data_IF_547118988718
#
_entry.id   IF_547118988718
#
_cell.length_a   1.000
_cell.length_b   1.000
_cell.length_c   1.000
_cell.angle_alpha   90.00
_cell.angle_beta   90.00
_cell.angle_gamma   90.00
#
_symmetry.space_group_name_H-M   'P 1'
#
loop_
_entity.id
_entity.type
_entity.pdbx_description
1 polymer ?
#
# COMPACT_ATOMS: atom_id res chain seq x y z
N UNK A 1 -3.33 -19.92 13.95
CA UNK A 1 -4.75 -20.06 14.25
C UNK A 1 -5.25 -21.14 13.16
N UNK A 2 -5.90 -22.05 13.42
CA UNK A 2 -6.51 -23.39 12.25
C UNK A 2 -7.66 -22.49 11.62
N UNK A 3 -7.81 -21.78 9.97
CA UNK A 3 -8.54 -21.11 9.66
C UNK A 3 -9.74 -21.91 9.84
N UNK A 4 -11.36 -21.09 9.71
CA UNK A 4 -12.42 -21.81 9.77
C UNK A 4 -11.88 -22.00 8.68
N UNK A 5 -11.56 -22.12 7.42
CA UNK A 5 -11.02 -23.09 6.14
C UNK A 5 -10.88 -24.60 6.29
N UNK A 6 -9.44 -24.34 7.31
CA UNK A 6 -9.44 -25.71 7.89
C UNK A 6 -10.19 -26.60 8.74
N UNK A 7 -11.17 -25.97 9.25
CA UNK A 7 -12.07 -26.60 9.91
C UNK A 7 -13.50 -27.15 8.63
N UNK A 8 -13.40 -26.33 7.99
CA UNK A 8 -14.39 -27.03 6.55
C UNK A 8 -13.85 -27.91 5.76
N UNK A 9 -12.64 -27.77 5.70
CA UNK A 9 -11.35 -28.82 5.17
C UNK A 9 -11.65 -30.16 5.29
N UNK A 10 -12.14 -30.48 6.71
CA UNK A 10 -12.53 -31.69 6.44
C UNK A 10 -13.92 -32.12 6.89
N UNK A 11 -15.03 -32.00 6.62
CA UNK A 11 -16.35 -31.89 7.15
C UNK A 11 -16.72 -32.54 5.17
N UNK A 12 -17.40 -33.37 5.34
CA UNK A 12 -18.08 -33.71 4.16
C UNK A 12 -19.56 -33.23 3.96
N UNK A 13 -20.26 -32.36 4.53
CA UNK A 13 -21.05 -31.44 3.88
C UNK A 13 -20.56 -30.20 3.26
N UNK A 14 -19.08 -29.93 3.03
CA UNK A 14 -18.09 -28.95 2.68
C UNK A 14 -18.87 -28.02 2.02
N UNK A 15 -19.54 -27.77 0.29
CA UNK A 15 -19.86 -27.54 -0.63
C UNK A 15 -20.74 -26.64 0.07
N UNK A 16 -21.76 -27.30 0.45
CA UNK A 16 -22.89 -26.47 1.26
C UNK A 16 -23.12 -25.69 1.92
N UNK A 17 -22.40 -26.08 3.25
CA UNK A 17 -21.62 -24.41 3.92
C UNK A 17 -21.32 -23.49 3.31
N UNK A 18 -20.18 -24.03 2.45
CA UNK A 18 -19.30 -23.08 1.91
C UNK A 18 -20.70 -22.51 1.23
N UNK A 19 -21.21 -22.76 0.46
CA UNK A 19 -22.28 -21.80 -0.50
C UNK A 19 -23.28 -21.09 0.08
N UNK A 20 -23.70 -21.32 1.62
CA UNK A 20 -24.75 -20.99 2.49
C UNK A 20 -24.31 -19.64 2.83
N UNK A 21 -22.70 -19.89 3.47
CA UNK A 21 -22.39 -18.60 4.38
C UNK A 21 -21.03 -17.67 3.96
N UNK A 22 -20.20 -18.51 3.38
CA UNK A 22 -19.35 -17.71 2.35
C UNK A 22 -19.58 -16.97 1.17
N UNK A 23 -20.14 -17.53 0.08
CA UNK A 23 -20.80 -16.79 -0.97
C UNK A 23 -21.72 -16.08 -0.80
N UNK A 24 -22.60 -15.71 0.07
CA UNK A 24 -23.50 -14.44 0.49
C UNK A 24 -22.84 -13.49 0.97
N UNK A 25 -21.84 -13.59 2.06
CA UNK A 25 -20.69 -12.83 2.74
C UNK A 25 -20.08 -11.85 1.44
N UNK A 26 -19.56 -13.38 0.55
CA UNK A 26 -18.41 -12.60 -0.56
C UNK A 26 -19.27 -11.42 -1.22
N UNK A 27 -20.58 -11.95 -1.69
CA UNK A 27 -21.42 -11.14 -2.85
C UNK A 27 -21.67 -9.32 -1.93
N UNK A 28 -21.94 -10.01 -0.42
CA UNK A 28 -22.54 -8.89 0.15
C UNK A 28 -21.14 -7.66 0.34
N UNK A 29 -20.04 -8.58 0.79
CA UNK A 29 -18.40 -7.37 1.04
C UNK A 29 -18.05 -7.01 -0.24
N UNK A 30 -18.54 -7.63 -1.85
CA UNK A 30 -18.12 -6.97 -3.16
C UNK A 30 -19.25 -5.70 -3.35
N UNK A 31 -20.42 -5.88 -3.03
CA UNK A 31 -21.56 -4.73 -3.55
C UNK A 31 -21.71 -4.21 -2.30
N UNK A 32 -21.14 -3.82 -1.27
CA UNK A 32 -21.43 -3.37 0.02
C UNK A 32 -22.70 -3.34 0.47
N UNK A 33 -23.31 -4.37 0.84
CA UNK A 33 -24.52 -4.90 1.35
C UNK A 33 -24.03 -5.05 2.71
N UNK A 34 -24.12 -3.74 3.32
CA UNK A 34 -23.92 -4.68 4.95
C UNK A 34 -25.22 -5.24 5.86
N UNK A 35 -26.17 -5.01 5.10
CA UNK A 35 -27.53 -5.66 6.07
C UNK A 35 -27.32 -6.89 6.07
N UNK A 36 -27.09 -7.58 4.95
CA UNK A 36 -26.64 -9.37 4.39
C UNK A 36 -25.62 -9.40 5.63
N UNK A 37 -24.14 -9.08 5.26
CA UNK A 37 -22.91 -9.12 5.86
C UNK A 37 -23.18 -8.86 7.50
N UNK A 38 -23.98 -7.92 7.70
CA UNK A 38 -24.26 -7.83 9.32
C UNK A 38 -24.66 -9.15 10.21
N UNK A 39 -25.72 -9.52 9.83
CA UNK A 39 -26.99 -10.58 9.74
C UNK A 39 -25.98 -12.07 10.25
N UNK A 40 -25.35 -12.35 8.85
CA UNK A 40 -24.21 -13.23 8.49
C UNK A 40 -23.57 -12.95 9.89
N UNK A 41 -22.91 -12.20 10.13
CA UNK A 41 -21.59 -11.67 11.32
C UNK A 41 -22.55 -12.07 13.25
N UNK A 42 -23.48 -11.96 12.69
CA UNK A 42 -24.38 -11.67 14.50
C UNK A 42 -24.54 -13.18 14.57
N UNK A 43 -25.19 -13.88 13.35
CA UNK A 43 -25.46 -15.79 13.58
C UNK A 43 -23.57 -16.10 13.91
N UNK A 44 -22.50 -15.62 13.91
CA UNK A 44 -21.12 -16.12 13.59
C UNK A 44 -20.14 -15.02 13.65
N UNK A 45 -19.90 -14.63 15.02
CA UNK A 45 -18.80 -13.64 15.00
C UNK A 45 -17.59 -13.84 14.43
N UNK A 46 -17.52 -14.73 14.60
CA UNK A 46 -15.80 -15.26 14.12
C UNK A 46 -15.76 -15.24 12.74
N UNK A 47 -17.07 -14.57 11.81
CA UNK A 47 -16.95 -14.52 10.43
C UNK A 47 -16.18 -13.21 9.94
N UNK A 48 -16.08 -12.24 10.75
CA UNK A 48 -16.05 -11.02 11.08
C UNK A 48 -14.38 -10.96 10.52
N UNK A 49 -13.73 -11.88 11.41
CA UNK A 49 -12.49 -12.23 11.11
C UNK A 49 -11.61 -13.63 10.14
N UNK A 50 -12.74 -14.19 9.32
CA UNK A 50 -12.67 -15.78 8.60
C UNK A 50 -11.95 -15.03 7.52
N UNK A 51 -11.01 -16.27 6.60
CA UNK A 51 -11.30 -16.07 5.60
C UNK A 51 -12.02 -16.49 4.58
N UNK A 52 -12.63 -16.19 3.80
CA UNK A 52 -14.07 -16.76 2.68
C UNK A 52 -13.31 -16.95 1.70
N UNK A 53 -12.23 -16.56 1.30
CA UNK A 53 -11.95 -17.57 -0.37
C UNK A 53 -10.50 -18.34 -0.05
N UNK A 54 -10.16 -18.75 -1.10
CA UNK A 54 -8.96 -19.54 -1.26
C UNK A 54 -7.42 -18.89 -1.22
N UNK A 55 -7.43 -17.62 -1.55
CA UNK A 55 -6.48 -16.58 -1.38
C UNK A 55 -6.80 -15.91 -0.24
N UNK A 56 -6.77 -16.80 1.38
CA UNK A 56 -6.95 -16.10 2.92
C UNK A 56 -7.66 -15.00 2.75
N UNK A 57 -8.53 -14.10 1.95
CA UNK A 57 -9.34 -12.94 1.63
C UNK A 57 -10.42 -12.72 2.38
N UNK A 58 -10.56 -12.00 3.71
CA UNK A 58 -11.53 -11.89 4.43
C UNK A 58 -12.46 -11.11 4.25
N UNK A 59 -13.61 -10.74 4.63
CA UNK A 59 -14.66 -9.62 4.11
C UNK A 59 -14.24 -8.40 3.70
N UNK A 60 -13.25 -7.98 4.68
CA UNK A 60 -12.26 -6.73 4.80
C UNK A 60 -11.91 -6.54 3.44
N UNK A 61 -11.01 -7.55 3.07
CA UNK A 61 -10.39 -8.02 1.56
C UNK A 61 -10.68 -7.34 0.67
N UNK A 62 -11.83 -8.31 0.25
CA UNK A 62 -13.46 -8.54 -0.40
C UNK A 62 -14.00 -6.94 -1.04
N UNK A 63 -14.18 -6.32 -0.04
CA UNK A 63 -14.85 -4.89 0.49
C UNK A 63 -13.71 -4.06 -0.30
N UNK A 64 -12.50 -4.03 -0.11
CA UNK A 64 -11.48 -3.36 -1.20
C UNK A 64 -11.88 -2.93 -2.73
N UNK A 65 -12.81 -2.67 -3.00
CA UNK A 65 -12.97 -2.14 -4.57
C UNK A 65 -11.99 -0.86 -4.89
N UNK A 66 -11.93 -1.61 -6.29
CA UNK A 66 -10.96 -0.19 -7.53
C UNK A 66 -12.21 0.80 -7.51
N UNK A 67 -13.58 0.77 -7.41
CA UNK A 67 -14.09 1.69 -7.23
C UNK A 67 -15.17 2.05 -6.14
N UNK A 68 -14.37 3.30 -5.55
CA UNK A 68 -15.20 3.31 -3.71
C UNK A 68 -16.57 3.66 -3.98
N UNK A 69 -17.69 3.09 -3.77
CA UNK A 69 -18.86 3.53 -3.93
C UNK A 69 -19.55 3.56 -2.18
N UNK A 70 -20.62 4.49 -2.21
CA UNK A 70 -20.74 5.02 -0.42
C UNK A 70 -21.15 3.84 0.04
N UNK A 71 -21.69 2.63 -0.51
CA UNK A 71 -22.20 1.71 0.03
C UNK A 71 -20.58 0.68 0.59
N UNK A 72 -19.65 0.72 -0.10
CA UNK A 72 -18.33 0.00 -0.24
C UNK A 72 -17.86 0.57 1.05
N UNK A 73 -17.74 2.14 0.92
CA UNK A 73 -17.01 3.17 2.33
C UNK A 73 -18.06 2.92 3.10
N UNK A 74 -19.16 2.58 3.50
CA UNK A 74 -20.28 3.07 4.69
C UNK A 74 -20.04 0.95 4.94
N UNK A 75 -19.86 0.17 4.51
CA UNK A 75 -19.71 -1.51 4.65
C UNK A 75 -18.41 -1.45 5.42
N UNK A 76 -17.34 -1.31 4.62
CA UNK A 76 -15.69 -1.47 5.66
C UNK A 76 -15.88 -0.20 6.77
N UNK A 77 -16.66 0.70 7.41
CA UNK A 77 -16.68 1.32 7.89
C UNK A 77 -17.10 1.17 9.40
N UNK A 78 -18.56 -0.03 8.90
CA UNK A 78 -19.02 -0.29 9.94
C UNK A 78 -18.07 -1.80 10.42
N UNK A 79 -17.87 -2.27 9.39
CA UNK A 79 -17.54 -3.95 8.98
C UNK A 79 -15.90 -3.70 10.26
N UNK A 80 -15.07 -2.71 10.06
CA UNK A 80 -13.66 -2.28 11.28
C UNK A 80 -14.07 -2.10 12.73
N UNK A 81 -15.29 -1.59 12.80
CA UNK A 81 -16.26 -1.09 13.85
C UNK A 81 -16.57 -2.11 14.85
N UNK A 82 -16.75 -3.51 14.11
CA UNK A 82 -16.79 -4.45 14.71
C UNK A 82 -16.20 -5.55 15.06
N UNK A 83 -14.43 -5.57 14.12
CA UNK A 83 -13.60 -5.92 14.31
C UNK A 83 -12.59 -5.75 15.23
N UNK A 84 -12.12 -7.03 15.70
CA UNK A 84 -10.74 -6.57 16.68
C UNK A 84 -9.29 -6.05 15.63
N UNK A 85 -8.41 -5.41 16.10
CA UNK A 85 -7.28 -4.86 15.50
C UNK A 85 -6.35 -5.82 15.19
N UNK A 86 -6.34 -7.12 15.46
CA UNK A 86 -6.09 -8.44 14.56
C UNK A 86 -6.56 -8.80 13.88
N UNK A 87 -7.84 -8.71 14.00
CA UNK A 87 -8.90 -9.12 12.50
C UNK A 87 -8.63 -8.45 11.24
N UNK A 88 -8.21 -6.82 11.65
CA UNK A 88 -8.11 -5.99 10.49
C UNK A 88 -6.94 -5.91 9.87
N UNK A 89 -5.98 -6.25 10.70
CA UNK A 89 -4.40 -6.59 10.23
C UNK A 89 -4.01 -8.09 9.40
N UNK A 90 -5.47 -8.92 9.41
CA UNK A 90 -5.09 -9.79 8.26
C UNK A 90 -4.30 -10.07 7.25
N UNK A 91 -4.03 -10.80 6.64
CA UNK A 91 -3.38 -10.70 5.49
C UNK A 91 -3.63 -11.63 4.72
N UNK A 92 -3.82 -11.68 3.46
CA UNK A 92 -3.75 -12.63 1.92
C UNK A 92 -2.90 -13.33 1.85
N UNK A 93 -2.97 -14.74 1.09
CA UNK A 93 -2.05 -15.61 0.87
C UNK A 93 -0.94 -14.81 0.08
N UNK A 94 -1.02 -13.96 -0.42
CA UNK A 94 0.34 -12.72 -1.09
C UNK A 94 0.72 -11.75 -0.05
N UNK A 95 -0.01 -12.14 0.96
CA UNK A 95 0.97 -10.96 2.62
C UNK A 95 0.09 -9.59 2.42
N UNK A 96 -1.14 -9.13 1.57
CA UNK A 96 -1.10 -7.82 1.89
C UNK A 96 -2.42 -8.07 2.75
N UNK A 97 -2.05 -7.01 3.47
CA UNK A 97 -3.41 -6.50 3.83
C UNK A 97 -4.75 -5.39 3.65
N UNK A 98 -6.42 -5.40 3.68
CA UNK A 98 -6.82 -4.75 3.16
C UNK A 98 -6.23 -3.16 2.69
N UNK A 99 -5.37 -2.71 3.37
CA UNK A 99 -4.59 -1.56 3.43
C UNK A 99 -3.93 -1.57 1.90
N UNK A 100 -2.86 -3.06 1.55
CA UNK A 100 -2.22 -3.24 1.08
C UNK A 100 -3.09 -3.35 -0.62
N UNK A 101 -4.32 -3.89 -0.58
CA UNK A 101 -5.15 -3.50 -1.42
C UNK A 101 -5.83 -2.73 -1.72
N UNK A 102 -6.04 -1.58 -0.98
CA UNK A 102 -6.23 -0.23 -1.10
C UNK A 102 -5.63 0.41 -1.99
N UNK A 103 -3.94 -0.06 -1.35
CA UNK A 103 -2.53 1.02 -2.26
C UNK A 103 -2.73 0.47 -3.28
N UNK A 104 -2.90 -0.73 -4.09
CA UNK A 104 -2.68 -1.25 -5.28
C UNK A 104 -3.74 -0.76 -5.74
N UNK A 105 -5.23 -0.62 -5.36
CA UNK A 105 -6.80 -0.41 -6.07
C UNK A 105 -6.56 1.76 -6.30
N UNK A 106 -5.52 2.33 -5.23
CA UNK A 106 -5.60 3.39 -5.61
C UNK A 106 -7.46 4.06 -4.59
N UNK A 107 -7.53 3.07 -3.95
CA UNK A 107 -8.77 3.82 -2.90
C UNK A 107 -8.58 4.54 -1.95
N UNK A 108 -8.26 5.51 -2.16
CA UNK A 108 -7.73 6.90 -1.03
C UNK A 108 -9.02 7.17 0.09
N UNK A 109 -10.23 6.77 -0.26
CA UNK A 109 -11.46 6.97 0.92
C UNK A 109 -11.73 5.35 1.76
N UNK A 110 -11.28 4.51 0.89
CA UNK A 110 -11.33 3.31 2.11
C UNK A 110 -10.13 3.10 2.75
N UNK A 111 -9.10 3.61 2.22
CA UNK A 111 -7.46 3.43 3.09
C UNK A 111 -7.94 4.91 3.89
N UNK A 112 -8.23 5.91 3.88
CA UNK A 112 -8.70 6.94 5.14
C UNK A 112 -9.55 6.20 6.52
N UNK A 113 -10.43 5.22 5.60
CA UNK A 113 -11.38 4.48 6.42
C UNK A 113 -10.50 4.01 7.40
N UNK A 114 -9.74 2.91 7.00
CA UNK A 114 -8.29 1.89 7.65
C UNK A 114 -7.80 2.50 8.47
N UNK A 115 -6.92 3.53 8.03
CA UNK A 115 -5.91 4.51 8.96
C UNK A 115 -6.50 4.78 10.20
N UNK A 116 -7.61 5.40 9.51
CA UNK A 116 -8.70 6.08 10.89
C UNK A 116 -8.53 5.28 12.24
N UNK A 117 -8.87 4.01 11.80
CA UNK A 117 -9.44 2.68 12.56
C UNK A 117 -7.74 2.29 13.34
N UNK A 118 -7.17 1.98 12.40
CA UNK A 118 -6.08 1.18 13.32
C UNK A 118 -4.68 1.59 12.07
N UNK A 119 -3.87 2.46 12.82
CA UNK A 119 -2.67 3.35 11.86
C UNK A 119 -1.38 2.43 11.99
N UNK A 120 -1.25 1.09 12.52
CA UNK A 120 -0.89 -0.20 12.54
C UNK A 120 -0.34 -0.52 10.99
N UNK A 121 -1.79 -0.71 10.40
CA UNK A 121 -1.59 -0.92 8.91
C UNK A 121 -1.06 -0.18 8.35
N UNK A 122 -0.33 1.11 8.25
CA UNK A 122 0.46 1.31 7.69
C UNK A 122 1.75 0.87 7.67
N UNK A 123 2.11 0.09 8.44
CA UNK A 123 3.23 -0.97 9.09
C UNK A 123 3.54 -2.10 8.61
N UNK A 124 2.19 -2.65 8.45
CA UNK A 124 2.49 -4.00 7.97
C UNK A 124 2.60 -4.32 6.57
N UNK A 125 3.52 -5.37 6.21
CA UNK A 125 4.69 -5.53 5.17
C UNK A 125 3.68 -6.33 4.40
N UNK A 126 3.14 -5.97 3.47
CA UNK A 126 2.59 -7.07 2.24
C UNK A 126 3.47 -7.48 1.42
N UNK A 127 3.26 -8.28 0.31
CA UNK A 127 3.70 -8.81 -0.93
C UNK A 127 5.05 -9.91 -0.40
N UNK A 128 4.30 -10.93 0.47
CA UNK A 128 5.32 -12.11 1.47
C UNK A 128 6.40 -11.30 1.97
N UNK A 129 6.09 -10.35 2.85
CA UNK A 129 6.42 -9.30 4.14
C UNK A 129 8.25 -8.58 3.71
N UNK A 130 7.96 -8.02 2.13
CA UNK A 130 9.11 -6.99 1.98
C UNK A 130 8.63 -5.81 1.70
N UNK A 131 6.91 -5.61 1.28
CA UNK A 131 6.54 -4.16 0.72
C UNK A 131 5.52 -3.51 1.88
N UNK A 132 5.64 -2.04 1.67
CA UNK A 132 4.80 -1.59 2.76
C UNK A 132 3.78 -0.74 1.53
N UNK A 133 2.50 -0.44 2.51
CA UNK A 133 1.28 -0.43 1.25
C UNK A 133 1.89 0.98 0.73
N UNK A 134 2.61 2.01 1.60
CA UNK A 134 2.89 3.28 0.54
C UNK A 134 4.16 2.72 -1.04
N UNK A 135 4.80 1.78 -0.58
CA UNK A 135 5.06 1.66 -1.72
C UNK A 135 4.32 0.35 -2.74
N UNK A 136 3.33 -0.30 -2.63
CA UNK A 136 2.47 -0.93 -3.47
C UNK A 136 1.48 0.33 -4.18
N UNK A 137 1.38 1.33 -3.43
CA UNK A 137 0.77 2.45 -4.21
C UNK A 137 1.52 3.47 -5.18
N UNK A 138 3.06 3.44 -4.96
CA UNK A 138 3.96 4.07 -5.79
C UNK A 138 4.39 2.85 -7.29
N UNK A 139 4.43 1.49 -6.94
CA UNK A 139 4.98 0.51 -8.01
C UNK A 139 3.39 0.30 -8.57
N UNK A 140 2.21 0.72 -8.34
CA UNK A 140 0.87 0.63 -9.15
C UNK A 140 0.98 2.08 -10.12
N UNK A 141 1.44 2.79 -9.55
CA UNK A 141 1.54 4.80 -9.94
C UNK A 141 0.51 4.94 -9.58
N UNK A 142 -0.31 5.27 -8.03
CA UNK A 142 -1.11 5.74 -7.79
C UNK A 142 -1.15 6.67 -7.13
N UNK A 143 -0.91 7.88 -7.76
CA UNK A 143 -0.61 9.34 -7.26
C UNK A 143 -1.01 9.60 -6.15
N UNK A 144 -3.00 9.45 -5.90
CA UNK A 144 -3.36 9.78 -5.11
C UNK A 144 -2.84 9.64 -3.98
N UNK A 145 -3.15 8.05 -3.72
CA UNK A 145 -3.04 7.09 -2.80
C UNK A 145 -1.53 7.36 -2.42
N UNK A 146 -0.40 7.86 -2.75
CA UNK A 146 1.38 8.05 -2.94
C UNK A 146 1.20 9.32 -1.77
N UNK A 147 0.68 10.18 -2.15
CA UNK A 147 0.51 11.48 -1.67
C UNK A 147 -0.35 11.46 0.24
N UNK A 148 -1.56 10.67 -0.25
CA UNK A 148 -2.46 10.62 1.15
C UNK A 148 -1.63 9.84 1.71
N UNK A 149 -0.72 8.47 1.81
CA UNK A 149 -0.07 7.29 2.66
C UNK A 149 1.80 7.80 3.05
N UNK A 150 2.20 8.73 2.08
CA UNK A 150 3.10 9.95 2.32
C UNK A 150 3.24 10.42 3.52
N UNK A 151 2.02 11.03 3.36
CA UNK A 151 1.28 12.33 4.87
C UNK A 151 0.84 11.82 6.19
N UNK A 152 0.32 10.46 5.99
CA UNK A 152 0.05 9.72 6.85
C UNK A 152 1.58 9.05 8.03
N UNK A 153 2.41 8.49 6.97
CA UNK A 153 3.98 7.95 7.49
C UNK A 153 5.20 8.97 7.70
N UNK A 154 4.66 9.80 8.62
CA UNK A 154 5.50 11.11 9.16
C UNK A 154 6.21 11.03 8.09
N UNK A 155 6.52 11.33 7.09
CA UNK A 155 7.62 11.27 6.00
C UNK A 155 8.32 10.94 5.56
N UNK A 156 8.16 9.75 6.22
CA UNK A 156 9.37 8.55 6.24
C UNK A 156 10.17 8.33 7.57
N UNK A 157 10.10 9.43 8.31
CA UNK A 157 10.81 9.61 9.51
C UNK A 157 10.90 8.52 10.66
N UNK A 158 10.47 7.68 10.53
CA UNK A 158 10.11 6.37 11.32
C UNK A 158 10.75 5.34 11.27
N UNK A 159 10.92 4.19 12.23
CA UNK A 159 11.58 3.26 12.31
C UNK A 159 11.35 2.16 11.11
N UNK A 160 10.40 1.99 10.32
CA UNK A 160 9.73 1.31 9.54
C UNK A 160 10.88 1.63 8.00
N UNK A 161 11.08 3.11 7.96
CA UNK A 161 11.70 3.46 6.71
C UNK A 161 13.22 3.82 6.84
N UNK A 162 13.84 2.60 6.61
CA UNK A 162 15.37 2.92 6.06
C UNK A 162 15.76 3.35 4.96
N UNK A 163 17.08 3.40 4.72
CA UNK A 163 18.01 4.74 3.31
C UNK A 163 17.07 3.36 2.17
N UNK A 164 17.38 2.10 2.32
CA UNK A 164 17.40 1.36 1.44
C UNK A 164 15.63 1.13 0.88
N UNK A 165 14.68 1.31 1.81
CA UNK A 165 13.29 1.58 1.75
C UNK A 165 13.21 2.75 0.82
N UNK A 166 13.50 3.65 1.67
CA UNK A 166 13.67 5.06 0.94
C UNK A 166 14.02 5.31 -0.63
N UNK A 167 15.23 4.54 -0.96
CA UNK A 167 15.58 4.38 -2.35
C UNK A 167 14.80 3.72 -3.16
N UNK A 168 14.22 2.54 -2.56
CA UNK A 168 13.07 1.47 -3.47
C UNK A 168 11.77 2.41 -3.50
N UNK A 169 11.24 2.98 -2.87
CA UNK A 169 10.34 4.12 -2.89
C UNK A 169 10.39 5.45 -3.45
N UNK A 170 11.65 5.63 -3.64
CA UNK A 170 12.19 6.89 -4.65
C UNK A 170 12.14 6.41 -5.80
N UNK A 171 12.52 5.15 -6.31
CA UNK A 171 12.66 4.79 -7.57
C UNK A 171 11.47 4.46 -8.06
N UNK A 172 10.65 3.97 -7.50
CA UNK A 172 9.18 3.65 -7.74
C UNK A 172 8.49 4.95 -8.22
N UNK A 173 8.56 6.04 -7.16
CA UNK A 173 8.12 7.54 -7.49
C UNK A 173 8.20 7.60 -9.13
N UNK A 174 9.82 7.76 -9.29
CA UNK A 174 10.35 8.69 -10.45
C UNK A 174 10.26 7.25 -11.56
N UNK A 175 10.09 6.20 -11.29
CA UNK A 175 9.41 5.41 -13.06
C UNK A 175 8.05 5.80 -13.04
N UNK A 176 7.33 5.70 -12.13
CA UNK A 176 5.64 6.54 -12.28
C UNK A 176 5.44 7.85 -12.44
N UNK A 177 6.35 8.48 -12.34
CA UNK A 177 6.40 10.21 -13.07
C UNK A 177 5.55 10.70 -11.68
N UNK A 178 5.68 9.95 -10.43
CA UNK A 178 5.15 11.06 -9.31
C UNK A 178 6.52 11.62 -8.34
N UNK A 179 6.88 12.87 -9.16
CA UNK A 179 7.89 14.01 -9.02
C UNK A 179 8.31 14.60 -7.55
N UNK A 180 7.20 15.36 -7.32
CA UNK A 180 6.52 16.10 -6.54
C UNK A 180 7.20 15.39 -4.78
N UNK A 181 6.61 14.01 -5.18
CA UNK A 181 6.75 13.09 -3.44
C UNK A 181 8.07 12.76 -3.98
N UNK A 182 8.50 12.49 -5.09
CA UNK A 182 10.00 12.22 -5.21
C UNK A 182 11.03 13.10 -4.91
N UNK A 183 10.69 14.53 -5.01
CA UNK A 183 11.56 15.24 -4.53
C UNK A 183 11.28 15.49 -2.78
N UNK A 184 10.35 15.65 -2.49
CA UNK A 184 10.28 15.41 -0.81
C UNK A 184 11.03 14.35 0.09
N UNK A 185 11.43 13.39 -0.65
CA UNK A 185 11.99 12.06 -0.49
C UNK A 185 13.24 13.04 -0.32
N UNK A 186 14.16 13.05 -1.84
CA UNK A 186 15.33 13.79 -1.87
C UNK A 186 15.64 14.86 -0.84
N UNK A 187 14.69 15.68 -0.12
CA UNK A 187 14.63 16.57 0.38
C UNK A 187 15.76 16.41 1.64
N UNK A 188 14.50 15.53 2.10
CA UNK A 188 14.27 15.10 4.02
C UNK A 188 15.37 14.14 3.85
N UNK A 189 15.89 13.20 3.01
CA UNK A 189 16.99 12.38 2.95
C UNK A 189 18.13 12.22 1.43
N UNK A 190 19.00 13.56 1.79
CA UNK A 190 19.42 13.96 0.71
C UNK A 190 20.55 12.95 -0.09
N UNK A 191 21.58 11.95 1.04
CA UNK A 191 22.27 11.23 1.13
C UNK A 191 21.43 10.16 -0.15
N UNK A 192 19.96 9.89 -0.11
CA UNK A 192 19.91 9.36 -1.47
C UNK A 192 20.11 9.33 -2.61
N UNK A 193 20.04 10.64 -3.21
CA UNK A 193 19.98 10.96 -4.53
C UNK A 193 21.66 10.44 -4.79
N UNK A 194 22.76 10.42 -4.30
CA UNK A 194 24.38 9.80 -3.87
C UNK A 194 23.80 8.29 -4.59
N UNK A 195 23.01 7.44 -4.15
CA UNK A 195 22.56 5.88 -4.41
C UNK A 195 23.18 5.58 -5.63
N UNK A 196 23.46 4.52 -5.97
CA UNK A 196 23.87 3.56 -7.72
C UNK A 196 22.72 3.82 -8.39
N UNK A 197 21.46 3.52 -7.45
CA UNK A 197 20.54 2.85 -7.99
C UNK A 197 19.48 4.48 -8.51
N UNK A 198 19.65 5.16 -7.49
CA UNK A 198 18.87 6.80 -7.84
C UNK A 198 19.39 7.38 -8.48
N UNK A 199 20.91 7.61 -8.47
CA UNK A 199 21.85 7.98 -9.68
C UNK A 199 21.64 7.35 -11.13
N UNK A 200 21.53 6.31 -11.14
CA UNK A 200 21.11 5.68 -12.86
C UNK A 200 19.66 5.64 -13.22
N UNK A 201 18.65 6.22 -12.44
CA UNK A 201 16.90 6.41 -12.16
C UNK A 201 16.85 7.90 -12.33
N UNK A 202 17.89 8.71 -12.21
CA UNK A 202 17.93 10.28 -12.47
C UNK A 202 18.73 10.63 -13.92
N UNK A 203 19.75 9.88 -14.29
CA UNK A 203 20.61 9.91 -15.34
C UNK A 203 19.76 9.42 -16.72
N UNK A 204 18.69 8.86 -16.52
CA UNK A 204 17.83 8.51 -17.30
C UNK A 204 16.47 9.46 -17.84
N UNK A 205 16.19 9.88 -16.44
CA UNK A 205 15.16 10.74 -16.41
C UNK A 205 15.65 12.15 -16.70
N UNK A 206 16.83 12.52 -16.60
CA UNK A 206 17.68 13.75 -17.15
C UNK A 206 18.18 13.64 -19.18
N UNK A 207 17.80 12.46 -19.12
CA UNK A 207 17.85 11.79 -21.04
C UNK A 207 16.69 12.55 -21.67
N UNK A 208 15.67 12.32 -20.61
CA UNK A 208 14.47 12.59 -21.45
C UNK A 208 13.67 13.55 -21.17
N UNK A 209 13.87 14.92 -21.52
CA UNK A 209 13.87 16.21 -21.05
C UNK A 209 12.33 16.58 -21.28
N UNK A 210 11.40 15.53 -22.40
CA UNK A 210 9.98 15.66 -22.43
C UNK A 210 9.22 14.88 -20.88
N UNK A 211 10.03 14.79 -20.62
CA UNK A 211 9.17 14.40 -18.97
C UNK A 211 9.09 15.47 -17.96
N UNK A 212 9.78 17.13 -18.20
CA UNK A 212 10.10 17.57 -17.26
C UNK A 212 9.49 18.95 -17.53
N UNK A 213 8.63 18.63 -18.53
CA UNK A 213 7.97 19.97 -19.49
C UNK A 213 7.12 21.15 -18.27
N UNK A 214 7.00 20.64 -17.55
CA UNK A 214 6.32 21.60 -16.60
C UNK A 214 6.40 21.45 -15.00
N UNK A 215 7.67 21.26 -14.85
CA UNK A 215 9.32 21.15 -13.67
C UNK A 215 9.60 23.07 -13.91
N UNK A 216 9.21 23.67 -13.25
CA UNK A 216 10.62 25.19 -13.21
C UNK A 216 11.23 24.74 -12.99
N UNK A 217 12.04 25.40 -13.81
CA UNK A 217 13.62 25.45 -13.87
C UNK A 217 14.24 25.60 -12.96
N UNK A 218 14.06 25.60 -11.67
CA UNK A 218 14.79 25.38 -10.35
C UNK A 218 15.08 24.24 -9.90
N UNK A 219 13.98 23.37 -10.51
CA UNK A 219 14.52 22.16 -10.00
C UNK A 219 15.33 21.27 -10.58
N UNK A 220 15.51 21.43 -12.00
CA UNK A 220 16.74 21.18 -13.15
C UNK A 220 17.59 21.77 -12.68
N UNK A 221 17.92 23.20 -12.29
CA UNK A 221 19.17 23.28 -11.80
C UNK A 221 19.44 22.61 -10.31
N UNK A 222 18.72 22.79 -9.37
CA UNK A 222 19.00 21.93 -7.76
C UNK A 222 19.78 20.78 -8.35
N UNK A 223 19.29 20.01 -9.54
CA UNK A 223 19.80 18.72 -9.75
C UNK A 223 20.89 18.55 -10.38
N UNK A 224 20.86 19.38 -11.65
CA UNK A 224 22.35 19.23 -11.81
C UNK A 224 23.33 19.92 -11.31
N UNK A 225 22.55 20.73 -9.81
CA UNK A 225 23.87 21.13 -9.04
C UNK A 225 24.24 20.43 -8.04
N UNK A 226 23.67 19.06 -7.66
CA UNK A 226 23.70 17.78 -6.96
C UNK A 226 24.59 17.15 -7.54
N UNK A 227 23.79 16.56 -8.73
CA UNK A 227 25.11 16.20 -9.71
C UNK A 227 26.60 16.54 -10.05
N UNK A 228 26.50 17.68 -10.06
CA UNK A 228 28.14 18.37 -10.25
C UNK A 228 28.30 18.10 -8.86
N UNK A 229 27.86 18.62 -7.62
CA UNK A 229 28.72 18.32 -6.21
C UNK A 229 29.08 16.72 -5.99
N UNK A 230 28.07 15.97 -6.69
CA UNK A 230 28.64 14.63 -6.72
C UNK A 230 29.66 13.84 -7.84
N UNK A 231 29.90 14.40 -8.45
CA UNK A 231 31.10 14.33 -9.62
C UNK A 231 31.98 15.14 -8.93
N UNK A 232 32.31 16.24 -8.33
CA UNK A 232 33.17 16.97 -7.52
C UNK A 232 33.47 15.40 -6.65
N UNK A 233 33.35 15.37 -5.65
CA UNK A 233 33.36 14.61 -4.66
C UNK A 233 33.94 13.08 -5.26
N UNK A 234 33.60 12.77 -5.94
CA UNK A 234 34.16 11.17 -6.59
C UNK A 234 35.22 11.69 -7.71
N UNK A 235 35.48 12.86 -7.97
CA UNK A 235 36.71 13.27 -8.73
C UNK A 235 37.60 13.49 -7.46
N UNK A 236 37.26 13.80 -6.06
CA UNK A 236 38.52 14.49 -5.39
C UNK A 236 38.85 12.83 -4.47
N UNK A 237 38.01 12.04 -4.45
CA UNK A 237 38.18 10.63 -3.84
C UNK A 237 39.11 9.85 -4.89
N UNK A 238 39.00 9.75 -6.11
CA UNK A 238 39.62 9.10 -7.15
C UNK A 238 41.52 10.16 -7.18
N UNK A 239 41.60 10.91 -6.81
CA UNK A 239 43.14 11.74 -6.92
C UNK A 239 43.89 11.54 -5.80
N UNK A 240 43.69 11.08 -4.23
CA UNK A 240 44.36 10.56 -3.62
C UNK A 240 44.73 9.35 -3.40
N UNK A 241 45.11 8.17 -4.08
CA UNK A 241 45.44 7.09 -3.76
C UNK A 241 46.54 7.06 -5.26
#
# INVERSE_FOLDING_TARGET
MLSWVFLIAQNPNREEGYLRICVPLYIASLTGDWETARRLIEENEDLAGCSITENNETTLHIAVSPKSTKLTEDFVRNLVGIMTDEQVQLQDQTGNTALGLAAIAGNVRIARILVTHSRDLLNIRGGNGNTLPLYLAALYGRYDMVNYLYGESENLNDRFWNDEHCGWLLSKCLEADIHDIALKIVTNRPQLAATPSVLEVLAVLASKPTAFRDIEHKFIQRVIRAIRQCKYILHLTFNVI
#
